data_IF_858706701074
#
_entry.id   IF_858706701074
#
_cell.length_a   1.000
_cell.length_b   1.000
_cell.length_c   1.000
_cell.angle_alpha   90.00
_cell.angle_beta   90.00
_cell.angle_gamma   90.00
#
_symmetry.space_group_name_H-M   'P 1'
#
loop_
_entity.id
_entity.type
_entity.pdbx_description
1 polymer ?
#
# COMPACT_ATOMS: atom_id res chain seq x y z
N UNK A 1 -40.28 -88.97 -21.11
CA UNK A 1 -40.92 -87.63 -20.56
C UNK A 1 -39.57 -86.94 -20.30
N UNK A 2 -39.38 -85.97 -20.99
CA UNK A 2 -37.95 -85.07 -20.95
C UNK A 2 -38.26 -84.08 -21.10
N UNK A 3 -38.24 -83.08 -19.98
CA UNK A 3 -38.34 -81.40 -19.79
C UNK A 3 -37.41 -80.41 -20.45
N UNK A 4 -37.96 -79.89 -21.11
CA UNK A 4 -37.04 -78.94 -21.72
C UNK A 4 -36.19 -78.15 -20.78
N UNK A 5 -35.26 -77.56 -20.67
CA UNK A 5 -34.29 -76.34 -20.03
C UNK A 5 -34.30 -75.56 -21.15
N UNK A 6 -34.74 -74.31 -20.80
CA UNK A 6 -34.67 -73.02 -20.75
C UNK A 6 -33.47 -72.22 -20.88
N UNK A 7 -32.34 -71.58 -21.56
CA UNK A 7 -31.29 -71.02 -21.36
C UNK A 7 -31.67 -69.68 -21.62
N UNK A 8 -31.35 -69.09 -20.32
CA UNK A 8 -31.96 -67.32 -20.54
C UNK A 8 -30.37 -66.81 -20.66
N UNK A 9 -29.97 -66.47 -21.72
CA UNK A 9 -29.07 -65.56 -22.18
C UNK A 9 -29.18 -64.02 -21.43
N UNK A 10 -28.49 -63.74 -20.55
CA UNK A 10 -28.19 -62.16 -19.91
C UNK A 10 -27.25 -61.48 -20.92
N UNK A 11 -27.23 -60.96 -21.38
CA UNK A 11 -26.48 -59.85 -22.57
C UNK A 11 -26.03 -58.94 -21.11
N UNK A 12 -24.90 -58.75 -20.83
CA UNK A 12 -24.35 -57.50 -20.16
C UNK A 12 -24.33 -56.44 -20.44
N UNK A 13 -24.92 -54.96 -20.70
CA UNK A 13 -24.54 -54.42 -21.50
C UNK A 13 -23.35 -53.40 -20.11
N UNK A 14 -22.31 -53.44 -20.86
CA UNK A 14 -21.38 -52.55 -20.42
C UNK A 14 -21.37 -51.22 -20.80
N UNK A 15 -22.37 -50.57 -19.91
CA UNK A 15 -22.07 -49.04 -20.00
C UNK A 15 -20.66 -48.53 -19.53
N UNK A 16 -19.76 -48.19 -21.28
CA UNK A 16 -18.55 -47.38 -20.64
C UNK A 16 -19.37 -45.65 -19.90
N UNK A 17 -18.99 -45.93 -19.13
CA UNK A 17 -18.86 -44.63 -18.31
C UNK A 17 -17.87 -43.80 -18.84
N UNK A 18 -17.64 -42.85 -19.46
CA UNK A 18 -16.97 -41.78 -19.89
C UNK A 18 -17.23 -40.77 -18.70
N UNK A 19 -15.99 -40.72 -18.06
CA UNK A 19 -15.35 -40.14 -16.75
C UNK A 19 -14.88 -38.77 -17.45
N UNK A 20 -15.88 -37.90 -17.94
CA UNK A 20 -15.07 -36.45 -18.05
C UNK A 20 -14.65 -36.21 -16.73
N UNK A 21 -13.34 -36.40 -16.83
CA UNK A 21 -12.28 -35.54 -15.49
C UNK A 21 -12.73 -34.23 -16.06
N UNK A 22 -13.45 -33.39 -15.36
CA UNK A 22 -13.23 -31.74 -14.86
C UNK A 22 -11.95 -31.80 -13.92
N UNK A 23 -11.15 -31.12 -14.87
CA UNK A 23 -9.85 -30.78 -14.59
C UNK A 23 -10.44 -29.57 -13.60
N UNK A 24 -10.90 -29.33 -12.46
CA UNK A 24 -10.93 -28.15 -11.72
C UNK A 24 -9.39 -27.34 -11.95
N UNK A 25 -9.49 -26.43 -13.09
CA UNK A 25 -8.79 -25.43 -13.14
C UNK A 25 -7.97 -25.18 -11.23
N UNK A 26 -7.14 -25.16 -11.41
CA UNK A 26 -7.14 -24.23 -9.69
C UNK A 26 -6.85 -23.06 -10.13
N UNK A 27 -7.81 -21.89 -9.74
CA UNK A 27 -7.70 -21.00 -9.92
C UNK A 27 -6.33 -20.59 -9.27
N UNK A 28 -6.04 -19.76 -9.97
CA UNK A 28 -4.28 -19.33 -10.17
C UNK A 28 -4.68 -18.28 -8.98
N UNK A 29 -3.72 -18.08 -7.67
CA UNK A 29 -3.97 -17.05 -6.50
C UNK A 29 -2.69 -16.61 -6.35
N UNK A 30 -2.49 -15.05 -6.31
CA UNK A 30 -1.34 -14.62 -5.47
C UNK A 30 -1.46 -14.08 -4.63
N UNK A 31 -0.72 -13.35 -3.59
CA UNK A 31 -0.51 -12.68 -2.42
C UNK A 31 0.10 -11.61 -2.38
N UNK A 32 -0.28 -10.31 -2.43
CA UNK A 32 0.48 -9.34 -2.46
C UNK A 32 0.44 -8.55 -0.67
N UNK A 33 1.93 -8.08 -0.22
CA UNK A 33 1.69 -7.71 0.80
C UNK A 33 1.74 -6.20 0.69
N UNK A 34 0.93 -4.93 1.15
CA UNK A 34 0.78 -3.74 0.84
C UNK A 34 0.49 -2.78 1.72
N UNK A 35 1.76 -1.87 1.87
CA UNK A 35 1.54 -0.40 2.37
C UNK A 35 0.40 -0.03 2.07
N UNK A 36 -0.51 0.27 3.61
CA UNK A 36 -2.03 1.28 3.36
C UNK A 36 -1.84 2.22 2.53
N UNK A 37 -0.98 2.91 1.96
CA UNK A 37 -0.73 4.01 1.56
C UNK A 37 -1.89 3.94 -0.29
N UNK A 38 -1.70 2.80 -0.57
CA UNK A 38 -2.24 2.16 -2.07
C UNK A 38 -3.69 1.72 -1.76
N UNK A 39 -4.20 1.48 -0.03
CA UNK A 39 -5.43 0.68 -0.18
C UNK A 39 -6.60 1.03 -0.66
N UNK A 40 -7.26 1.97 -1.30
CA UNK A 40 -8.31 2.10 -2.28
C UNK A 40 -8.05 1.72 -3.22
N UNK A 41 -6.88 2.72 -4.08
CA UNK A 41 -6.59 2.05 -5.83
C UNK A 41 -6.09 0.93 -6.15
N UNK A 42 -5.51 0.09 -4.91
CA UNK A 42 -5.46 -1.26 -5.26
C UNK A 42 -6.41 -2.11 -5.06
N UNK A 43 -7.48 -2.07 -4.20
CA UNK A 43 -8.44 -2.49 -3.91
C UNK A 43 -9.45 -3.32 -5.56
N UNK A 44 -9.65 -1.54 -5.74
CA UNK A 44 -10.28 -1.37 -7.02
C UNK A 44 -9.27 -2.19 -8.23
N UNK A 45 -7.91 -1.95 -8.36
CA UNK A 45 -7.16 -2.45 -9.28
C UNK A 45 -7.10 -3.84 -9.12
N UNK A 46 -7.04 -4.63 -8.34
CA UNK A 46 -7.07 -6.39 -7.81
C UNK A 46 -8.04 -6.63 -8.74
N UNK A 47 -9.33 -6.48 -7.87
CA UNK A 47 -10.83 -6.54 -8.60
C UNK A 47 -10.95 -6.66 -10.00
N UNK A 48 -10.37 -6.07 -10.62
CA UNK A 48 -10.21 -5.48 -12.18
C UNK A 48 -9.70 -6.66 -12.67
N UNK A 49 -8.47 -6.79 -12.12
CA UNK A 49 -7.49 -7.75 -12.40
C UNK A 49 -7.94 -8.89 -12.36
N UNK A 50 -8.34 -9.39 -11.63
CA UNK A 50 -9.16 -10.63 -11.03
C UNK A 50 -10.15 -11.02 -12.14
N UNK A 51 -11.05 -9.94 -11.91
CA UNK A 51 -12.23 -9.90 -13.70
C UNK A 51 -11.90 -10.40 -14.68
N UNK A 52 -10.11 -9.92 -14.80
CA UNK A 52 -9.77 -9.84 -16.83
C UNK A 52 -9.49 -10.98 -16.69
N UNK A 53 -8.57 -11.91 -15.43
CA UNK A 53 -7.44 -12.76 -16.05
C UNK A 53 -8.15 -14.23 -15.57
N UNK A 54 -8.95 -14.40 -14.55
CA UNK A 54 -9.07 -14.94 -13.30
C UNK A 54 -8.07 -15.46 -12.21
N UNK A 55 -6.92 -14.83 -12.20
CA UNK A 55 -6.25 -14.62 -11.07
C UNK A 55 -6.61 -13.94 -9.54
N UNK A 56 -6.73 -14.57 -9.37
CA UNK A 56 -7.10 -14.49 -7.65
C UNK A 56 -5.68 -13.59 -7.07
N UNK A 57 -6.06 -12.34 -6.67
CA UNK A 57 -5.24 -11.39 -5.70
C UNK A 57 -5.57 -10.98 -4.24
N UNK A 58 -5.28 -11.39 -3.44
CA UNK A 58 -5.33 -11.47 -1.84
C UNK A 58 -4.36 -10.35 -1.24
N UNK A 59 -5.15 -9.44 -1.11
CA UNK A 59 -4.22 -8.27 -0.61
C UNK A 59 -4.24 -8.09 0.86
N UNK A 60 -3.01 -7.95 1.53
CA UNK A 60 -2.62 -7.74 3.20
C UNK A 60 -1.94 -5.90 3.37
N UNK A 61 -3.04 -5.31 4.09
CA UNK A 61 -2.44 -4.10 4.13
C UNK A 61 -1.58 -3.76 5.52
N UNK A 62 -0.47 -3.13 5.79
CA UNK A 62 -0.52 -2.51 7.12
C UNK A 62 0.52 -1.17 7.04
N UNK A 63 0.87 -1.38 7.92
CA UNK A 63 2.38 -0.64 7.12
C UNK A 63 3.81 -1.09 6.57
N UNK A 64 4.62 -0.46 6.06
CA UNK A 64 4.88 -0.63 5.18
C UNK A 64 5.94 -1.63 5.88
N UNK A 65 6.68 -1.61 7.15
CA UNK A 65 7.77 -2.06 7.94
C UNK A 65 6.59 -3.22 8.46
N UNK A 66 6.18 -3.09 8.81
CA UNK A 66 4.57 -4.24 9.22
C UNK A 66 5.06 -5.39 8.36
N UNK A 67 4.82 -5.09 6.71
CA UNK A 67 4.44 -6.41 5.74
C UNK A 67 5.45 -6.54 5.13
N UNK A 68 6.52 -5.57 5.94
CA UNK A 68 7.77 -6.20 5.67
C UNK A 68 8.53 -7.45 6.27
N UNK A 69 8.23 -6.87 7.63
CA UNK A 69 8.36 -8.37 8.79
C UNK A 69 7.52 -9.58 8.72
N UNK A 70 6.76 -9.15 8.58
CA UNK A 70 5.96 -10.17 8.18
C UNK A 70 6.49 -11.57 6.82
N UNK A 71 6.47 -10.63 6.03
CA UNK A 71 7.52 -11.41 4.53
C UNK A 71 8.58 -12.00 5.34
N UNK A 72 9.54 -11.28 5.86
CA UNK A 72 10.64 -12.17 6.65
C UNK A 72 10.51 -13.17 7.24
N UNK A 73 9.68 -12.94 8.00
CA UNK A 73 8.96 -14.25 9.45
C UNK A 73 8.61 -15.55 8.56
N UNK A 74 7.62 -15.19 7.54
CA UNK A 74 6.95 -16.10 7.03
C UNK A 74 7.57 -16.50 5.48
N UNK A 75 8.76 -16.20 4.82
CA UNK A 75 8.89 -16.48 3.86
C UNK A 75 7.85 -16.78 2.76
N UNK A 76 7.02 -15.97 2.92
CA UNK A 76 5.70 -15.92 2.22
C UNK A 76 5.02 -14.47 1.49
N UNK A 77 4.37 -15.05 0.45
CA UNK A 77 3.71 -13.41 -0.86
C UNK A 77 4.50 -13.56 -2.06
N UNK A 78 3.49 -13.29 -2.82
CA UNK A 78 4.31 -13.16 -4.47
C UNK A 78 4.82 -11.49 -4.78
N UNK A 79 4.24 -10.23 -4.19
CA UNK A 79 4.80 -9.16 -4.00
C UNK A 79 4.55 -8.66 -2.83
N UNK A 80 5.72 -7.40 -2.97
CA UNK A 80 5.51 -6.63 -2.01
C UNK A 80 5.52 -5.06 -2.55
N UNK A 81 4.65 -4.15 -1.69
CA UNK A 81 4.27 -3.05 -2.33
C UNK A 81 4.02 -2.25 -1.07
N UNK A 82 5.32 -1.76 -0.80
CA UNK A 82 5.41 -0.55 0.62
C UNK A 82 4.94 0.69 -0.47
N UNK A 83 4.35 1.62 0.67
CA UNK A 83 4.03 2.86 0.59
C UNK A 83 5.00 3.94 0.60
N UNK A 84 6.33 3.79 0.41
CA UNK A 84 7.63 4.45 0.35
C UNK A 84 8.80 3.72 -0.62
N UNK A 85 9.73 4.54 -1.03
CA UNK A 85 10.87 3.32 -1.74
C UNK A 85 12.01 3.19 -0.35
N UNK A 86 12.07 3.84 0.55
CA UNK A 86 12.79 3.58 1.97
C UNK A 86 12.18 1.72 2.30
N UNK A 87 10.95 1.89 2.17
CA UNK A 87 10.92 0.24 2.92
C UNK A 87 11.66 -0.74 1.65
N UNK A 88 10.99 -0.49 0.53
CA UNK A 88 11.49 -1.41 -1.09
C UNK A 88 13.28 -1.65 -0.92
N UNK A 89 13.83 -0.64 -0.47
CA UNK A 89 15.28 -0.80 -0.24
C UNK A 89 15.85 -1.42 0.42
N UNK A 90 14.94 -1.31 1.74
CA UNK A 90 15.21 -2.38 3.00
C UNK A 90 14.81 -4.10 2.39
N UNK A 91 13.93 -4.15 1.55
CA UNK A 91 13.13 -5.53 1.26
C UNK A 91 13.96 -5.75 0.37
N UNK A 92 14.85 -4.92 -0.75
CA UNK A 92 16.30 -5.66 -1.87
C UNK A 92 17.20 -5.79 -0.70
N UNK A 93 17.98 -4.73 0.21
CA UNK A 93 18.94 -5.30 1.01
C UNK A 93 18.92 -6.77 2.01
N UNK A 94 17.59 -6.54 2.37
CA UNK A 94 16.86 -7.98 2.85
C UNK A 94 17.11 -9.24 2.15
N UNK A 95 16.69 -9.55 0.98
CA UNK A 95 16.90 -10.67 -0.03
C UNK A 95 15.73 -10.68 -0.18
N UNK A 96 14.54 -9.88 0.25
CA UNK A 96 12.67 -10.55 0.19
C UNK A 96 12.03 -10.02 -1.09
N UNK A 97 12.72 -9.47 -2.04
CA UNK A 97 12.72 -8.87 -2.89
C UNK A 97 13.68 -8.74 -4.09
N UNK A 98 13.33 -9.71 -5.99
CA UNK A 98 13.36 -8.93 -6.81
C UNK A 98 14.23 -7.91 -6.97
N UNK A 99 15.48 -7.05 -6.67
CA UNK A 99 15.17 -5.43 -7.20
C UNK A 99 15.44 -4.86 -8.66
N UNK A 100 15.20 -6.14 -9.56
CA UNK A 100 15.34 -5.70 -11.45
C UNK A 100 13.28 -5.86 -11.60
N UNK A 101 12.75 -6.47 -10.84
CA UNK A 101 11.05 -6.08 -10.68
C UNK A 101 10.53 -5.16 -10.47
N UNK A 102 11.58 -4.16 -9.57
CA UNK A 102 11.11 -3.17 -9.01
C UNK A 102 10.28 -2.47 -10.31
N UNK A 103 9.05 -1.48 -9.83
CA UNK A 103 8.47 -1.00 -10.80
C UNK A 103 7.71 0.07 -10.05
N UNK A 104 7.55 1.57 -10.51
CA UNK A 104 6.93 2.35 -9.85
C UNK A 104 5.47 2.65 -10.15
N UNK A 105 4.13 2.14 -9.05
CA UNK A 105 2.86 2.57 -9.42
C UNK A 105 2.38 3.98 -9.68
N UNK A 106 2.96 4.48 -8.23
CA UNK A 106 2.27 5.78 -8.32
C UNK A 106 3.11 6.82 -6.94
N UNK A 107 2.56 8.16 -7.07
CA UNK A 107 3.69 9.32 -6.61
C UNK A 107 3.02 9.92 -5.69
N UNK A 108 3.84 10.18 -4.30
CA UNK A 108 3.18 10.65 -2.98
C UNK A 108 3.28 11.87 -2.84
N UNK A 109 2.73 12.73 -2.25
CA UNK A 109 2.98 14.04 -2.11
C UNK A 109 2.48 14.41 -0.74
N UNK A 110 3.55 14.78 0.15
CA UNK A 110 2.85 14.69 1.65
C UNK A 110 2.20 16.14 2.14
N UNK A 111 1.44 16.06 2.54
CA UNK A 111 0.33 17.51 3.28
C UNK A 111 -0.04 17.37 4.26
N UNK A 112 -0.01 18.35 5.18
CA UNK A 112 -1.02 18.38 6.25
C UNK A 112 -2.40 18.22 5.80
N UNK A 113 -3.09 17.66 6.40
CA UNK A 113 -4.59 17.00 6.70
C UNK A 113 -5.19 17.30 7.95
N UNK A 114 -6.27 18.00 7.88
CA UNK A 114 -7.03 18.52 8.83
C UNK A 114 -8.54 17.83 9.10
N UNK A 115 -9.40 18.36 9.28
CA UNK A 115 -10.75 18.23 9.76
C UNK A 115 -11.69 19.05 9.10
N UNK A 116 -12.60 18.44 8.48
CA UNK A 116 -13.45 19.46 7.78
C UNK A 116 -13.89 20.49 8.22
N UNK A 117 -13.73 21.88 7.65
CA UNK A 117 -13.60 23.25 8.07
C UNK A 117 -12.41 23.20 8.65
N UNK A 118 -11.55 22.85 9.26
CA UNK A 118 -10.08 23.33 9.27
C UNK A 118 -10.44 23.98 11.07
N UNK A 119 -11.29 23.57 11.86
CA UNK A 119 -11.73 24.16 13.45
C UNK A 119 -9.73 24.79 13.92
N UNK A 120 -9.24 23.76 14.14
CA UNK A 120 -7.71 24.56 14.38
C UNK A 120 -6.51 25.60 14.27
N UNK A 121 -7.60 26.22 12.67
CA UNK A 121 -7.37 27.37 12.09
C UNK A 121 -5.51 26.70 11.58
N UNK A 122 -5.69 25.57 10.94
CA UNK A 122 -3.85 25.06 10.78
C UNK A 122 -3.91 25.71 9.13
N UNK A 123 -2.84 26.46 8.61
CA UNK A 123 -2.72 27.10 7.95
C UNK A 123 -1.27 26.58 6.61
N UNK A 124 -0.27 26.07 7.77
CA UNK A 124 0.75 26.01 7.56
C UNK A 124 2.12 25.12 8.60
N UNK A 125 2.94 24.74 8.30
CA UNK A 125 3.86 23.76 9.13
C UNK A 125 3.90 24.17 10.36
N UNK A 126 4.15 24.91 10.52
CA UNK A 126 4.35 26.09 11.80
C UNK A 126 3.26 26.12 12.70
N UNK A 127 2.10 26.11 12.11
CA UNK A 127 0.83 26.12 12.79
C UNK A 127 0.69 24.60 13.74
N UNK A 128 1.23 23.70 13.52
CA UNK A 128 1.31 22.37 14.51
C UNK A 128 2.10 22.69 15.46
N UNK A 129 2.81 24.04 15.31
CA UNK A 129 3.51 24.05 16.97
C UNK A 129 3.17 24.60 17.41
N UNK A 130 1.58 25.29 17.64
CA UNK A 130 0.89 25.98 18.03
C UNK A 130 0.31 25.18 19.53
N UNK A 131 0.48 25.65 20.54
CA UNK A 131 -0.06 25.03 21.72
C UNK A 131 -1.58 25.21 22.18
N UNK A 132 -1.81 23.69 22.22
CA UNK A 132 -3.52 23.03 22.48
C UNK A 132 -4.47 22.51 20.88
N UNK A 133 -2.70 22.10 19.78
CA UNK A 133 -3.19 21.79 19.16
C UNK A 133 -2.43 20.37 18.87
N UNK A 134 -3.76 18.92 18.41
CA UNK A 134 -2.96 17.66 18.64
C UNK A 134 -3.32 17.13 17.76
N UNK A 135 -1.52 16.39 17.14
CA UNK A 135 -1.15 15.83 15.91
C UNK A 135 -1.47 14.21 16.16
N UNK A 136 -1.76 13.76 14.83
CA UNK A 136 -1.30 12.53 14.78
C UNK A 136 -0.49 12.13 13.27
N UNK A 137 0.34 11.23 14.05
CA UNK A 137 1.19 10.62 12.77
C UNK A 137 1.32 8.97 12.55
N UNK A 138 1.97 8.92 11.52
CA UNK A 138 1.84 7.24 11.33
C UNK A 138 3.33 6.85 12.37
N UNK A 139 3.59 5.75 12.48
CA UNK A 139 4.87 5.20 13.51
C UNK A 139 5.98 5.18 12.52
N UNK A 140 6.85 6.31 12.75
CA UNK A 140 8.10 6.27 11.69
C UNK A 140 8.59 5.43 11.81
N UNK A 141 8.89 4.37 12.24
CA UNK A 141 9.50 3.13 12.26
C UNK A 141 9.10 1.98 11.67
N UNK A 142 7.80 2.22 11.18
CA UNK A 142 7.12 0.95 10.76
C UNK A 142 5.82 1.62 9.55
N UNK A 143 5.32 2.60 9.80
CA UNK A 143 4.63 3.41 8.58
C UNK A 143 5.77 4.35 7.57
N UNK A 144 5.40 4.24 5.93
CA UNK A 144 6.17 5.38 5.58
C UNK A 144 5.43 6.48 5.94
N UNK A 145 4.56 7.36 5.80
CA UNK A 145 4.03 8.62 5.75
C UNK A 145 4.55 9.04 7.31
N UNK A 146 4.90 8.33 8.36
CA UNK A 146 5.44 8.93 9.88
C UNK A 146 6.45 9.15 9.64
N UNK A 147 7.72 8.56 8.86
CA UNK A 147 9.00 8.86 8.38
C UNK A 147 8.69 9.79 7.65
N UNK A 148 7.95 10.23 6.56
CA UNK A 148 7.99 11.69 6.18
C UNK A 148 7.83 12.77 6.79
N UNK A 149 6.76 12.05 8.27
CA UNK A 149 6.49 13.02 8.93
C UNK A 149 7.75 13.95 9.54
N UNK A 150 8.22 13.17 9.92
CA UNK A 150 9.81 13.68 11.02
C UNK A 150 10.83 13.76 9.71
N UNK A 151 11.22 13.29 8.69
CA UNK A 151 11.99 14.18 8.41
C UNK A 151 11.52 15.81 7.61
N UNK A 152 9.96 15.57 7.07
CA UNK A 152 9.62 17.58 6.66
C UNK A 152 9.86 17.98 8.17
N UNK A 153 9.69 17.85 9.49
CA UNK A 153 9.29 18.18 10.89
C UNK A 153 11.24 18.62 11.32
N UNK A 154 11.89 17.75 10.91
CA UNK A 154 13.75 17.87 11.07
C UNK A 154 14.01 18.89 9.90
N UNK A 155 13.61 18.55 8.76
CA UNK A 155 14.25 19.76 7.67
C UNK A 155 14.11 20.62 7.34
N UNK A 156 12.71 21.34 8.23
CA UNK A 156 12.09 22.74 8.52
C UNK A 156 12.77 22.92 9.57
N UNK A 157 13.36 22.29 10.75
CA UNK A 157 13.83 22.47 11.97
C UNK A 157 12.51 23.12 12.51
N UNK A 158 11.63 22.05 12.78
CA UNK A 158 10.51 22.45 13.72
C UNK A 158 9.99 21.26 14.71
N UNK A 159 10.65 20.23 14.23
CA UNK A 159 10.70 19.22 15.15
C UNK A 159 10.84 19.28 16.47
N UNK A 160 11.49 19.85 17.08
CA UNK A 160 11.28 19.85 18.56
C UNK A 160 10.31 21.22 19.03
N UNK A 161 9.48 21.40 17.96
CA UNK A 161 8.20 22.58 18.43
C UNK A 161 7.25 21.66 18.14
N UNK A 162 7.33 21.04 17.18
CA UNK A 162 5.82 20.15 16.71
C UNK A 162 5.88 18.72 18.23
N UNK A 163 6.78 17.90 17.96
CA UNK A 163 6.73 16.79 18.90
C UNK A 163 6.28 16.77 20.29
N UNK A 164 5.89 18.02 20.95
CA UNK A 164 5.20 17.69 22.34
C UNK A 164 3.68 17.98 21.74
N UNK A 165 2.88 18.04 20.13
CA UNK A 165 1.74 17.84 19.59
C UNK A 165 1.49 16.86 19.48
N UNK A 166 2.48 16.11 19.29
CA UNK A 166 1.77 14.82 19.02
C UNK A 166 1.75 13.69 19.73
N UNK A 167 0.18 13.61 19.78
CA UNK A 167 -0.40 12.78 20.98
C UNK A 167 -0.50 11.33 20.42
N UNK A 168 -0.39 11.02 19.16
CA UNK A 168 -0.58 9.42 18.57
C UNK A 168 0.17 9.02 18.18
N UNK A 169 0.60 7.97 17.98
CA UNK A 169 1.32 7.14 16.63
C UNK A 169 0.16 6.30 16.14
N UNK A 170 0.05 6.23 14.65
CA UNK A 170 -1.04 5.29 14.02
C UNK A 170 0.09 4.01 13.45
N UNK A 171 -0.65 2.93 13.35
CA UNK A 171 0.35 1.36 13.33
C UNK A 171 0.23 1.38 11.69
N UNK A 172 -0.54 2.36 11.09
CA UNK A 172 -0.76 1.91 8.98
C UNK A 172 -0.88 4.08 8.37
N UNK A 173 -0.82 3.96 6.92
CA UNK A 173 -1.67 4.66 6.85
C UNK A 173 -2.35 5.09 6.48
N UNK A 174 -3.75 3.85 6.53
CA UNK A 174 -5.36 4.15 6.60
C UNK A 174 -5.65 4.63 8.05
N UNK A 175 -4.72 3.68 9.29
CA UNK A 175 -5.32 4.20 10.29
C UNK A 175 -4.85 5.74 10.67
N UNK A 176 -3.40 6.37 10.28
CA UNK A 176 -2.83 7.68 10.12
C UNK A 176 -3.99 8.89 9.83
N UNK A 177 -4.44 8.58 8.58
CA UNK A 177 -5.72 9.15 8.08
C UNK A 177 -7.28 9.11 8.75
N UNK A 178 -7.74 8.17 9.43
CA UNK A 178 -9.04 7.99 9.69
C UNK A 178 -8.44 8.62 11.32
N UNK A 179 -7.39 8.95 11.54
CA UNK A 179 -7.14 9.86 13.61
C UNK A 179 -7.92 11.27 12.69
N UNK A 180 -7.74 11.86 11.66
CA UNK A 180 -8.22 13.35 11.12
C UNK A 180 -9.93 13.40 11.09
N UNK A 181 -10.17 11.64 9.75
CA UNK A 181 -11.37 12.09 9.86
C UNK A 181 -12.46 11.49 11.03
N UNK A 182 -11.75 10.37 11.75
CA UNK A 182 -12.92 10.63 13.01
C UNK A 182 -12.61 11.55 13.98
N UNK A 183 -11.87 12.75 13.80
CA UNK A 183 -11.90 13.88 14.70
C UNK A 183 -11.26 14.02 15.99
N UNK A 184 -10.33 12.81 16.04
CA UNK A 184 -9.55 12.07 17.28
C UNK A 184 -8.09 12.91 17.63
N UNK A 185 -7.58 13.60 16.13
CA UNK A 185 -6.61 15.09 16.35
C UNK A 185 -7.16 15.84 15.40
N UNK A 186 -6.71 17.40 15.63
CA UNK A 186 -6.79 18.05 14.80
C UNK A 186 -6.40 18.20 13.09
N UNK A 187 -4.83 17.30 13.45
CA UNK A 187 -4.47 17.25 12.00
C UNK A 187 -3.82 16.50 12.29
N UNK A 188 -3.07 15.68 10.62
CA UNK A 188 -2.23 14.93 10.68
C UNK A 188 -1.29 15.44 9.70
N UNK A 189 0.38 14.83 9.49
CA UNK A 189 0.94 15.08 8.27
C UNK A 189 1.01 13.53 7.58
N UNK A 190 0.22 13.99 6.76
CA UNK A 190 -0.46 12.37 6.04
C UNK A 190 0.46 12.55 4.36
N UNK A 191 -0.06 12.03 3.55
CA UNK A 191 -0.27 12.15 2.10
C UNK A 191 -1.37 13.23 1.57
N UNK A 192 -0.97 13.80 0.69
CA UNK A 192 -2.77 14.60 0.01
C UNK A 192 -3.61 13.54 -0.40
N UNK A 193 -3.27 12.44 -1.04
CA UNK A 193 -4.33 11.98 -1.15
C UNK A 193 -5.60 11.25 -0.34
N UNK A 194 -4.89 11.54 1.02
CA UNK A 194 -6.02 10.61 2.13
C UNK A 194 -7.36 11.91 2.15
N UNK A 195 -7.07 13.33 1.51
CA UNK A 195 -8.15 13.83 1.13
C UNK A 195 -9.62 12.87 0.84
N UNK A 196 -8.77 12.54 -0.24
CA UNK A 196 -9.87 11.80 -1.10
C UNK A 196 -10.54 9.93 -0.85
N UNK A 197 -9.82 10.18 0.41
CA UNK A 197 -10.73 8.17 1.09
C UNK A 197 -11.67 9.20 2.00
N UNK A 198 -11.64 10.06 2.38
CA UNK A 198 -12.67 10.95 3.98
C UNK A 198 -13.15 12.10 3.12
N UNK A 199 -14.74 12.16 3.09
CA UNK A 199 -15.19 13.95 2.47
C UNK A 199 -14.78 14.71 3.87
N UNK A 200 -14.53 13.93 4.92
CA UNK A 200 -14.61 14.83 6.30
C UNK A 200 -13.11 15.77 6.79
N UNK A 201 -12.19 15.10 5.56
CA UNK A 201 -10.77 15.75 5.43
C UNK A 201 -10.23 16.79 4.89
N UNK A 202 -9.62 17.76 5.13
CA UNK A 202 -9.60 18.89 4.14
C UNK A 202 -8.16 19.04 4.00
N UNK A 203 -7.66 19.43 3.56
CA UNK A 203 -5.50 19.61 2.67
C UNK A 203 -5.05 21.19 2.78
N UNK A 204 -4.20 21.02 3.77
CA UNK A 204 -3.66 22.25 4.00
C UNK A 204 -1.93 21.92 3.41
N UNK A 205 -1.88 22.59 1.64
CA UNK A 205 -0.33 22.19 1.39
C UNK A 205 0.41 22.62 1.90
N UNK A 206 1.99 21.92 2.39
CA UNK A 206 2.98 22.32 2.31
C UNK A 206 3.28 23.58 1.12
N UNK A 207 4.85 24.38 1.75
CA UNK A 207 5.35 25.38 0.99
C UNK A 207 6.23 24.24 -0.13
N UNK A 208 6.31 24.59 -1.08
CA UNK A 208 7.17 23.85 -2.15
C UNK A 208 8.74 23.42 -2.08
N UNK A 209 9.12 24.20 -1.07
CA UNK A 209 10.75 24.36 -0.12
C UNK A 209 10.55 23.47 0.85
N UNK A 210 9.00 23.25 1.34
CA UNK A 210 9.46 22.35 2.77
C UNK A 210 9.30 20.93 2.78
N UNK A 211 9.27 20.39 1.06
CA UNK A 211 9.01 18.91 1.16
C UNK A 211 10.53 18.67 0.50
N UNK A 212 11.17 18.22 1.26
CA UNK A 212 12.65 17.45 0.96
C UNK A 212 12.63 16.57 -0.15
N UNK A 213 11.82 15.74 0.38
CA UNK A 213 11.57 14.49 -0.89
C UNK A 213 10.17 13.89 -1.56
N UNK A 214 9.99 14.09 -2.24
CA UNK A 214 8.39 13.49 -2.30
C UNK A 214 8.61 11.47 -2.74
N UNK A 215 7.54 11.02 -2.40
CA UNK A 215 7.79 9.55 -2.47
C UNK A 215 6.89 8.90 -3.64
N UNK A 216 7.64 7.70 -3.69
CA UNK A 216 6.48 6.81 -4.56
C UNK A 216 6.17 5.45 -4.06
N UNK A 217 4.90 4.87 -4.90
CA UNK A 217 4.94 3.40 -3.96
C UNK A 217 5.72 2.45 -4.99
N UNK A 218 6.31 1.62 -4.92
CA UNK A 218 6.96 0.76 -5.36
C UNK A 218 6.09 -0.20 -5.46
N UNK A 219 6.70 -1.67 -6.47
CA UNK A 219 6.38 -2.84 -6.27
C UNK A 219 7.44 -3.86 -6.85
N UNK A 220 7.40 -4.44 -6.48
CA UNK A 220 7.97 -5.30 -6.83
C UNK A 220 7.94 -7.17 -6.48
N UNK A 221 8.32 -8.13 -7.24
CA UNK A 221 8.07 -9.08 -7.36
C UNK A 221 8.70 -10.00 -5.71
N UNK A 222 8.65 -11.05 -5.08
CA UNK A 222 8.73 -11.48 -3.98
C UNK A 222 9.79 -12.44 -4.38
N UNK A 223 10.95 -12.55 -3.56
CA UNK A 223 11.82 -14.15 -3.95
C UNK A 223 11.56 -15.19 -3.13
N UNK A 224 10.28 -15.21 -2.76
CA UNK A 224 9.27 -16.34 -1.80
C UNK A 224 8.33 -16.62 -2.80
N UNK A 225 7.82 -16.08 -4.09
CA UNK A 225 6.97 -16.58 -4.90
C UNK A 225 7.17 -17.76 -5.41
N UNK A 226 6.11 -18.28 -5.78
CA UNK A 226 5.61 -19.50 -6.27
C UNK A 226 5.27 -19.26 -7.63
N UNK A 227 4.31 -18.58 -7.91
CA UNK A 227 3.93 -18.12 -8.98
C UNK A 227 4.44 -16.54 -9.62
N UNK A 228 5.55 -16.64 -10.05
CA UNK A 228 6.10 -15.52 -10.51
C UNK A 228 5.66 -14.93 -11.77
N UNK A 229 4.82 -15.97 -12.74
CA UNK A 229 4.02 -15.31 -13.95
C UNK A 229 2.71 -14.43 -13.89
N UNK A 230 2.15 -14.98 -12.52
CA UNK A 230 0.99 -14.19 -12.24
C UNK A 230 1.35 -12.80 -11.29
N UNK A 231 2.30 -13.37 -10.55
CA UNK A 231 2.84 -11.86 -9.59
C UNK A 231 3.06 -10.82 -10.92
N UNK A 232 4.10 -10.99 -11.99
CA UNK A 232 4.45 -10.22 -13.00
C UNK A 232 3.54 -9.66 -13.82
N UNK A 233 2.47 -10.74 -14.05
CA UNK A 233 1.10 -9.79 -14.93
C UNK A 233 0.35 -8.86 -13.82
N UNK A 234 0.35 -9.23 -12.59
CA UNK A 234 -0.35 -8.28 -11.66
C UNK A 234 0.43 -6.83 -11.66
N UNK A 235 1.74 -7.24 -11.75
CA UNK A 235 2.63 -6.09 -11.48
C UNK A 235 2.47 -4.94 -12.68
N UNK A 236 2.45 -5.66 -13.93
CA UNK A 236 2.81 -4.82 -15.24
C UNK A 236 1.31 -4.22 -15.43
N UNK A 237 0.03 -5.47 -14.91
CA UNK A 237 -1.39 -4.41 -14.93
C UNK A 237 -1.82 -3.68 -13.84
N UNK A 238 -0.79 -3.41 -12.86
CA UNK A 238 -0.92 -1.67 -12.23
C UNK A 238 0.16 -0.62 -12.61
N UNK A 239 0.66 -0.95 -13.48
CA UNK A 239 1.69 -0.09 -14.21
C UNK A 239 1.05 0.56 -15.84
N UNK A 240 0.31 -0.42 -16.17
CA UNK A 240 -0.36 -0.40 -16.97
C UNK A 240 -1.70 0.96 -17.18
N UNK A 241 -1.57 1.56 -18.31
CA UNK A 241 -2.91 2.69 -18.51
C UNK A 241 -4.32 2.26 -17.77
N UNK A 242 -4.47 0.82 -17.85
CA UNK A 242 -6.12 0.30 -16.92
C UNK A 242 -5.37 0.55 -15.49
N UNK A 243 -4.50 0.15 -15.21
CA UNK A 243 -4.13 0.32 -13.88
C UNK A 243 -3.91 1.32 -13.01
N UNK A 244 -3.21 2.31 -13.79
CA UNK A 244 -3.06 3.59 -13.51
C UNK A 244 -4.37 4.49 -13.44
N UNK A 245 -4.99 3.89 -14.60
CA UNK A 245 -6.52 4.85 -13.85
C UNK A 245 -7.14 4.81 -12.73
N UNK A 246 -7.22 3.53 -12.40
CA UNK A 246 -7.94 3.50 -10.52
C UNK A 246 -7.03 4.28 -9.61
N UNK A 247 -5.87 4.56 -9.53
CA UNK A 247 -5.26 4.72 -9.08
C UNK A 247 -5.24 6.60 -9.09
N UNK A 248 -5.13 7.21 -10.30
CA UNK A 248 -6.14 8.32 -10.57
C UNK A 248 -7.12 8.77 -10.30
N UNK A 249 -8.02 8.05 -10.23
CA UNK A 249 -9.62 7.55 -9.63
C UNK A 249 -9.28 8.29 -8.43
N UNK A 250 -8.51 7.76 -7.71
CA UNK A 250 -8.21 8.08 -6.05
C UNK A 250 -7.46 8.90 -5.77
N UNK A 251 -7.06 10.04 -6.91
CA UNK A 251 -6.01 11.23 -6.79
C UNK A 251 -4.74 10.99 -6.51
N UNK A 252 -4.10 9.56 -6.80
CA UNK A 252 -2.91 9.65 -6.86
C UNK A 252 -2.22 10.06 -8.24
N UNK A 253 -0.70 10.53 -8.15
CA UNK A 253 -0.22 10.88 -9.23
C UNK A 253 0.39 10.06 -9.79
N UNK A 254 0.54 9.61 -11.51
CA UNK A 254 0.92 8.93 -12.49
C UNK A 254 2.30 9.05 -12.47
N UNK A 255 2.96 10.34 -12.82
CA UNK A 255 3.88 10.61 -13.43
C UNK A 255 4.68 11.49 -12.21
N UNK A 256 6.43 11.32 -12.27
CA UNK A 256 7.29 12.04 -12.23
C UNK A 256 7.19 13.73 -11.74
N UNK A 257 6.72 14.18 -13.43
CA UNK A 257 6.85 15.47 -13.62
C UNK A 257 5.25 16.18 -13.04
N UNK A 258 4.32 15.65 -13.23
CA UNK A 258 3.22 16.00 -12.28
C UNK A 258 3.42 16.02 -10.74
N UNK A 259 3.95 14.96 -10.13
CA UNK A 259 4.75 14.90 -8.81
C UNK A 259 5.39 16.46 -8.31
N UNK A 260 6.24 16.42 -9.22
CA UNK A 260 7.17 17.83 -9.21
C UNK A 260 6.72 18.87 -9.06
N UNK A 261 5.16 19.11 -9.49
CA UNK A 261 4.89 20.71 -9.87
C UNK A 261 4.41 20.88 -7.87
N UNK A 262 4.20 19.67 -7.01
CA UNK A 262 4.13 20.05 -5.47
C UNK A 262 5.35 20.62 -5.05
N UNK A 263 6.34 20.14 -5.58
CA UNK A 263 7.69 20.21 -4.63
C UNK A 263 9.03 20.29 -5.87
N UNK A 264 9.02 21.13 -6.81
CA UNK A 264 10.06 21.32 -7.83
C UNK A 264 11.56 21.06 -7.45
N UNK A 265 11.99 21.17 -6.54
CA UNK A 265 13.36 20.87 -5.92
C UNK A 265 13.41 19.61 -4.83
N UNK A 266 12.33 19.12 -4.70
CA UNK A 266 12.72 18.08 -3.92
C UNK A 266 13.17 16.52 -4.57
N UNK A 267 13.74 16.03 -3.95
CA UNK A 267 14.28 14.89 -4.19
C UNK A 267 13.41 13.72 -4.66
N UNK A 268 13.60 12.77 -5.58
CA UNK A 268 12.42 11.54 -5.66
C UNK A 268 13.01 10.39 -5.08
N UNK A 269 12.38 9.63 -4.48
CA UNK A 269 12.51 8.56 -3.65
C UNK A 269 13.76 9.14 -2.54
N UNK A 270 15.30 8.27 -2.86
CA UNK A 270 15.78 7.72 -1.92
C UNK A 270 15.04 7.44 -0.15
N UNK A 271 16.63 7.71 0.48
CA UNK A 271 16.16 6.94 1.98
C UNK A 271 16.44 8.04 2.96
N UNK A 272 15.71 7.84 3.81
CA UNK A 272 15.79 8.81 5.17
C UNK A 272 15.45 7.52 6.71
N UNK A 273 16.73 8.37 7.12
CA UNK A 273 17.12 7.27 8.87
C UNK A 273 16.72 8.19 9.73
N UNK A 274 15.90 7.76 10.64
CA UNK A 274 15.31 8.07 11.87
C UNK A 274 16.41 8.33 12.62
N UNK A 275 16.37 9.14 13.08
CA UNK A 275 17.69 10.11 14.46
C UNK A 275 17.61 8.83 15.26
N UNK A 276 19.18 8.90 15.61
CA UNK A 276 19.22 7.57 16.68
C UNK A 276 18.75 7.89 18.59
N UNK A 277 18.48 9.06 18.70
CA UNK A 277 17.79 9.83 19.59
C UNK A 277 16.32 8.96 19.67
N UNK A 278 15.29 9.37 18.59
CA UNK A 278 14.16 8.29 18.33
C UNK A 278 14.11 7.16 18.47
N UNK A 279 15.31 6.17 18.01
CA UNK A 279 15.53 4.86 19.00
C UNK A 279 15.67 4.53 20.23
N UNK A 280 16.11 5.33 21.17
CA UNK A 280 16.18 5.41 22.69
C UNK A 280 15.27 5.65 23.06
N UNK A 281 14.30 6.19 23.00
CA UNK A 281 13.12 6.61 23.86
C UNK A 281 12.03 5.61 24.26
N UNK A 282 12.24 4.19 23.24
CA UNK A 282 11.08 3.58 23.50
C UNK A 282 11.93 2.44 24.43
#
# INVERSE_FOLDING_TARGET
MVKAGRLVLIAIIMSLVAAGGCTQDESKQITAFCGSASKPAMEEAAQAFTAATGIEVYLNFSGSGTMLSQMKVDKSGDLYIPGSPDYMVMAAQAGVVDPASVKIVAYLVPAILVQEDNPGNIQSLSDLAKPGIEIGIGNPEAVCVGLYAYEIFEYNNLLAEIEPNIVTHAESCSKTAALVALKAVDAILGWRVFSEWHETVDVVYLGTEQIPRLAYIPGAISNFTKDRESAQQFLDFLVSRQGQAFFSKWGYIATETEARKYAPKAEIGGEYQLPEAYRLVQ
#
